data_IF_433882636346
#
_entry.id   IF_433882636346
#
_cell.length_a   1.000
_cell.length_b   1.000
_cell.length_c   1.000
_cell.angle_alpha   90.00
_cell.angle_beta   90.00
_cell.angle_gamma   90.00
#
_symmetry.space_group_name_H-M   'P 1'
#
loop_
_entity.id
_entity.type
_entity.pdbx_description
1 polymer ?
#
# COMPACT_ATOMS: atom_id res chain seq x y z
N UNK A 1 -13.86 8.45 2.10
CA UNK A 1 -13.08 7.39 2.03
C UNK A 1 -11.52 7.80 2.18
N UNK A 2 -10.30 7.48 2.75
CA UNK A 2 -8.81 7.78 2.49
C UNK A 2 -8.48 6.80 1.95
N UNK A 3 -7.61 6.95 1.46
CA UNK A 3 -6.54 5.45 0.65
C UNK A 3 -5.38 6.30 0.41
N UNK A 4 -4.67 5.76 0.73
CA UNK A 4 -2.69 5.76 0.26
C UNK A 4 -2.26 4.72 -0.91
N UNK A 5 -0.98 4.79 -1.11
CA UNK A 5 -0.12 4.17 -1.94
C UNK A 5 1.41 4.16 -1.18
N UNK A 6 1.69 2.89 -0.89
CA UNK A 6 3.06 2.99 -0.41
C UNK A 6 4.00 2.40 -1.19
N UNK A 7 4.85 2.96 -1.61
CA UNK A 7 5.54 2.42 -2.56
C UNK A 7 6.94 1.95 -2.00
N UNK A 8 7.81 0.32 -2.05
CA UNK A 8 9.14 -0.40 -1.75
C UNK A 8 9.02 -1.84 -2.02
N UNK A 9 9.75 -2.31 -0.93
CA UNK A 9 9.76 -3.69 -0.41
C UNK A 9 8.49 -4.10 0.60
N UNK A 10 7.16 -4.27 0.33
CA UNK A 10 6.47 -4.13 0.63
C UNK A 10 5.13 -5.01 0.75
N UNK A 11 4.67 -6.16 1.59
CA UNK A 11 3.79 -7.07 0.91
C UNK A 11 2.61 -6.72 1.91
N UNK A 12 1.09 -6.92 1.09
CA UNK A 12 -0.26 -7.04 1.92
C UNK A 12 -0.02 -7.17 3.64
N UNK A 13 0.57 -8.88 3.49
CA UNK A 13 0.76 -9.59 4.65
C UNK A 13 1.50 -8.73 5.70
N UNK A 14 2.59 -8.12 5.61
CA UNK A 14 3.30 -7.18 6.61
C UNK A 14 2.36 -6.21 7.12
N UNK A 15 1.71 -5.70 6.80
CA UNK A 15 0.74 -4.45 7.11
C UNK A 15 -0.64 -5.11 7.82
N UNK A 16 -0.70 -6.35 7.46
CA UNK A 16 -1.70 -7.06 7.98
C UNK A 16 -1.42 -7.95 9.41
N UNK A 17 -0.60 -8.14 9.73
CA UNK A 17 -0.16 -9.02 10.77
C UNK A 17 0.48 -7.87 11.52
N UNK A 18 0.85 -6.48 11.32
CA UNK A 18 1.32 -5.14 12.07
C UNK A 18 0.17 -4.38 12.63
N UNK A 19 -1.05 -4.74 11.59
CA UNK A 19 -2.41 -4.05 12.06
C UNK A 19 -3.12 -4.64 12.98
N UNK A 20 -2.69 -6.52 13.14
CA UNK A 20 -4.01 -7.10 14.27
C UNK A 20 -2.94 -7.61 14.89
N UNK A 21 -1.43 -7.70 15.21
CA UNK A 21 -0.75 -7.24 15.94
C UNK A 21 -0.80 -6.47 16.85
N UNK A 22 -1.20 -4.81 16.40
CA UNK A 22 -1.41 -3.96 17.25
C UNK A 22 -2.95 -3.27 17.60
N UNK A 23 -3.54 -4.02 16.96
CA UNK A 23 -4.99 -3.71 18.11
C UNK A 23 -5.76 -4.98 18.23
N UNK A 24 -5.33 -6.02 18.70
CA UNK A 24 -5.40 -7.04 18.65
C UNK A 24 -5.35 -7.07 20.38
N UNK A 25 -5.15 -5.97 21.34
CA UNK A 25 -4.66 -6.01 22.49
C UNK A 25 -6.07 -4.69 23.10
N UNK A 26 -6.42 -4.89 24.32
CA UNK A 26 -7.13 -4.09 25.32
C UNK A 26 -8.47 -3.84 24.68
N UNK A 27 -8.70 -2.95 24.29
CA UNK A 27 -10.59 -2.88 24.19
C UNK A 27 -10.32 -2.82 22.49
N UNK A 28 -9.59 -3.43 21.52
CA UNK A 28 -9.61 -3.32 19.93
C UNK A 28 -9.60 -4.66 19.99
N UNK A 29 -10.41 -4.93 18.75
CA UNK A 29 -10.40 -6.64 18.17
C UNK A 29 -9.91 -6.24 16.69
N UNK A 30 -8.91 -6.86 16.20
CA UNK A 30 -8.44 -6.74 15.56
C UNK A 30 -8.76 -8.12 14.35
N UNK A 31 -8.81 -8.26 13.46
CA UNK A 31 -9.05 -9.88 12.31
C UNK A 31 -8.51 -9.83 11.26
N UNK A 32 -7.92 -10.69 10.34
CA UNK A 32 -7.59 -10.79 9.11
C UNK A 32 -8.01 -11.67 8.22
N UNK A 33 -8.52 -11.26 7.01
CA UNK A 33 -9.15 -11.60 5.80
C UNK A 33 -9.04 -11.86 4.77
N UNK A 34 -9.18 -13.09 4.12
CA UNK A 34 -8.65 -13.05 2.72
C UNK A 34 -7.11 -13.66 2.62
N UNK A 35 -6.44 -13.76 1.57
CA UNK A 35 -5.38 -14.23 1.11
C UNK A 35 -4.69 -14.04 0.23
N UNK A 36 -3.20 -14.14 0.31
CA UNK A 36 -2.33 -13.48 -1.16
C UNK A 36 -2.02 -11.96 -1.29
N UNK A 37 -2.41 -11.37 -2.57
CA UNK A 37 -2.02 -10.35 -2.71
C UNK A 37 -3.65 -9.33 -2.02
N UNK A 38 -4.50 -9.66 -1.95
CA UNK A 38 -5.59 -8.92 -1.60
C UNK A 38 -5.86 -9.30 -0.32
N UNK A 39 -5.92 -8.96 0.80
CA UNK A 39 -6.15 -8.89 2.55
C UNK A 39 -7.01 -7.43 2.73
N UNK A 40 -8.21 -8.23 3.60
CA UNK A 40 -8.87 -7.63 4.53
C UNK A 40 -8.59 -7.40 5.74
N UNK A 41 -8.02 -5.99 6.79
CA UNK A 41 -8.34 -6.51 8.29
C UNK A 41 -9.07 -5.10 8.66
N UNK A 42 -10.46 -6.17 9.89
CA UNK A 42 -11.33 -5.41 10.50
C UNK A 42 -10.65 -5.22 11.37
N UNK A 43 -10.82 -3.84 11.86
CA UNK A 43 -10.76 -3.21 13.13
C UNK A 43 -12.03 -2.58 14.50
N UNK A 44 -12.37 -3.40 15.48
CA UNK A 44 -13.88 -3.05 16.38
C UNK A 44 -13.09 -2.67 17.26
N UNK A 45 -14.25 -2.14 18.25
CA UNK A 45 -14.23 -1.27 19.19
C UNK A 45 -15.32 -1.78 19.97
N UNK A 46 -15.76 -2.14 21.57
CA UNK A 46 -16.81 -2.01 22.29
C UNK A 46 -17.84 -0.82 22.01
N UNK A 47 -17.69 0.20 21.60
CA UNK A 47 -17.97 1.94 21.40
C UNK A 47 -19.21 1.50 19.95
N UNK A 48 -18.17 0.60 18.90
CA UNK A 48 -18.75 0.99 17.49
C UNK A 48 -19.74 -0.13 17.45
N UNK A 49 -19.84 -1.42 18.23
CA UNK A 49 -20.57 -2.20 18.50
C UNK A 49 -21.78 -1.93 19.27
N UNK A 50 -21.89 -1.03 20.18
CA UNK A 50 -22.89 -0.52 20.91
C UNK A 50 -23.62 0.66 20.02
N UNK A 51 -23.15 1.39 19.27
CA UNK A 51 -24.39 2.28 18.06
C UNK A 51 -24.75 2.15 17.59
N UNK A 52 -24.92 0.66 17.30
CA UNK A 52 -26.15 0.41 16.14
C UNK A 52 -25.80 0.68 14.72
N UNK A 53 -24.31 1.47 14.47
CA UNK A 53 -24.11 1.66 13.08
C UNK A 53 -23.01 1.07 12.44
N UNK A 54 -21.53 1.44 11.79
CA UNK A 54 -20.85 0.26 11.22
C UNK A 54 -20.12 -0.01 12.50
N UNK A 55 -19.73 -1.35 12.89
CA UNK A 55 -19.25 -1.64 13.71
C UNK A 55 -17.85 -2.07 13.80
N UNK A 56 -17.81 -1.64 12.86
CA UNK A 56 -15.43 -2.30 12.47
C UNK A 56 -14.80 -1.04 11.36
N UNK A 57 -13.88 -0.64 11.15
CA UNK A 57 -13.38 0.36 10.31
C UNK A 57 -12.50 -1.29 9.29
N UNK A 58 -12.35 -1.06 8.09
CA UNK A 58 -12.20 -2.22 7.54
C UNK A 58 -11.58 -1.44 6.55
N UNK A 59 -10.17 -2.35 6.55
CA UNK A 59 -8.66 -1.37 6.01
C UNK A 59 -8.28 -2.57 4.83
N UNK A 60 -8.81 -2.31 3.30
CA UNK A 60 -8.74 -3.12 2.11
C UNK A 60 -6.98 -2.79 2.04
N UNK A 61 -5.90 -3.67 1.73
CA UNK A 61 -4.55 -3.86 1.67
C UNK A 61 -4.68 -5.20 -0.05
N UNK A 62 -3.90 -4.28 -0.72
CA UNK A 62 -4.08 -4.79 -2.12
C UNK A 62 -2.60 -4.67 -2.71
N UNK A 63 -2.05 -5.39 -3.24
CA UNK A 63 -0.46 -5.56 -3.89
C UNK A 63 -0.74 -4.87 -5.14
N UNK A 64 0.08 -3.74 -5.47
CA UNK A 64 0.75 -3.05 -6.81
C UNK A 64 2.23 -3.26 -7.18
N UNK A 65 2.45 -3.22 -7.70
CA UNK A 65 3.53 -3.21 -9.08
C UNK A 65 4.92 -3.25 -8.33
N UNK A 66 4.86 -1.85 -7.27
CA UNK A 66 5.94 -1.77 -6.45
C UNK A 66 5.14 -1.44 -4.89
N UNK A 67 4.47 -2.08 -4.21
CA UNK A 67 4.22 -1.61 -2.76
C UNK A 67 2.82 -2.16 -2.49
N UNK A 68 2.07 -1.45 -1.78
CA UNK A 68 0.68 -1.93 -1.67
C UNK A 68 0.26 -0.86 -1.33
N UNK A 69 -1.43 -0.74 -2.03
CA UNK A 69 -2.66 0.40 -2.03
C UNK A 69 -3.27 -0.09 -0.78
N UNK A 70 -3.48 0.95 0.46
CA UNK A 70 -4.08 0.80 0.95
C UNK A 70 -5.55 1.61 1.20
N UNK A 71 -6.74 1.28 1.72
CA UNK A 71 -7.92 1.76 1.51
C UNK A 71 -8.47 1.56 3.04
N UNK A 72 -9.24 2.87 3.74
CA UNK A 72 -9.99 2.60 4.58
C UNK A 72 -11.44 2.67 4.53
N UNK A 73 -12.78 2.10 5.27
CA UNK A 73 -13.89 2.24 4.99
C UNK A 73 -14.47 1.91 6.03
N UNK A 74 -15.75 2.22 6.61
CA UNK A 74 -16.44 1.25 7.63
C UNK A 74 -17.78 0.77 6.99
N UNK A 75 -17.42 -0.86 7.60
CA UNK A 75 -18.29 -1.54 7.56
C UNK A 75 -18.62 -2.26 8.94
N UNK A 76 -19.41 -3.67 8.88
CA UNK A 76 -20.28 -4.29 9.88
C UNK A 76 -19.01 -5.51 10.44
N UNK A 77 -18.88 -5.67 11.22
CA UNK A 77 -17.51 -6.39 12.20
C UNK A 77 -18.36 -7.93 11.59
N UNK A 78 -17.59 -8.73 10.76
CA UNK A 78 -17.80 -10.24 10.42
C UNK A 78 -17.25 -10.75 11.84
N UNK A 79 -18.24 -11.43 12.32
CA UNK A 79 -18.14 -12.21 13.93
C UNK A 79 -17.65 -13.45 13.13
N UNK A 80 -16.76 -14.21 14.44
CA UNK A 80 -16.50 -15.47 14.37
C UNK A 80 -16.85 -16.66 13.88
N UNK A 81 -18.81 -16.51 13.37
CA UNK A 81 -19.27 -17.68 12.81
C UNK A 81 -19.75 -17.11 11.50
N UNK A 82 -19.42 -16.58 10.30
CA UNK A 82 -19.79 -16.00 9.31
C UNK A 82 -18.10 -16.94 8.48
N UNK A 83 -18.90 -17.97 8.40
CA UNK A 83 -17.75 -19.01 7.74
C UNK A 83 -18.31 -18.48 6.19
N UNK A 84 -17.24 -17.26 5.35
CA UNK A 84 -17.17 -16.90 4.77
C UNK A 84 -17.37 -17.65 3.28
N UNK A 85 -18.51 -17.99 2.94
CA UNK A 85 -18.27 -18.42 1.57
C UNK A 85 -18.47 -17.49 0.78
N UNK A 86 -17.88 -17.71 -0.34
CA UNK A 86 -17.48 -16.83 -1.96
C UNK A 86 -18.95 -15.66 -1.89
N UNK A 87 -19.83 -15.66 -1.65
CA UNK A 87 -21.09 -14.60 -1.48
C UNK A 87 -20.44 -13.49 -0.51
N UNK A 88 -19.95 -13.79 0.49
CA UNK A 88 -19.54 -12.31 1.60
C UNK A 88 -18.62 -11.61 0.99
N UNK A 89 -17.70 -12.33 0.65
CA UNK A 89 -16.11 -11.64 0.06
C UNK A 89 -16.46 -10.67 -1.01
N UNK A 90 -17.47 -11.03 -2.07
CA UNK A 90 -17.94 -10.43 -2.63
C UNK A 90 -18.80 -9.02 -2.48
N UNK A 91 -19.35 -9.08 -1.52
CA UNK A 91 -20.43 -7.79 -0.93
C UNK A 91 -19.05 -6.97 -0.04
N UNK A 92 -18.66 -7.29 0.22
CA UNK A 92 -17.47 -6.67 0.73
C UNK A 92 -16.38 -5.91 -0.23
N UNK A 93 -16.62 -6.22 -1.57
CA UNK A 93 -15.77 -5.61 -2.56
C UNK A 93 -16.80 -4.57 -3.44
N UNK A 94 -18.11 -4.43 -2.70
CA UNK A 94 -18.86 -3.97 -3.77
C UNK A 94 -19.68 -2.09 -2.48
N UNK A 95 -18.22 -1.05 -2.35
CA UNK A 95 -18.91 -0.54 -1.53
C UNK A 95 -20.65 0.56 -1.64
N UNK A 96 -20.98 0.72 -2.62
CA UNK A 96 -22.51 1.19 -3.01
C UNK A 96 -23.31 1.36 -2.34
N UNK A 97 -24.12 0.03 -1.61
CA UNK A 97 -24.90 -0.66 -1.06
C UNK A 97 -25.53 0.61 0.50
N UNK A 98 -23.94 0.63 1.32
CA UNK A 98 -24.22 0.96 2.75
C UNK A 98 -24.12 3.12 3.04
N UNK A 99 -24.13 3.61 2.19
CA UNK A 99 -23.88 5.11 2.27
C UNK A 99 -25.19 6.14 3.00
N UNK A 100 -26.34 5.37 3.22
CA UNK A 100 -27.33 6.17 3.63
C UNK A 100 -27.83 6.14 5.08
N UNK A 101 -26.91 5.82 5.93
CA UNK A 101 -27.28 6.09 7.79
C UNK A 101 -25.95 6.14 7.91
N UNK A 102 -26.13 7.98 8.33
CA UNK A 102 -24.98 8.34 9.16
C UNK A 102 -25.54 9.51 9.60
N UNK A 103 -26.50 9.39 10.63
CA UNK A 103 -26.88 10.08 11.76
C UNK A 103 -26.43 9.58 13.36
N UNK A 104 -24.77 9.92 13.85
CA UNK A 104 -24.77 10.09 14.95
C UNK A 104 -23.31 10.70 15.59
N UNK A 105 -23.53 12.01 15.51
CA UNK A 105 -22.55 13.10 15.64
C UNK A 105 -21.36 12.00 16.74
N UNK A 106 -21.59 11.60 17.57
CA UNK A 106 -20.71 11.06 19.02
C UNK A 106 -19.59 9.44 18.24
N UNK A 107 -20.42 9.07 17.21
CA UNK A 107 -20.01 8.36 16.47
C UNK A 107 -18.78 8.45 15.51
N UNK A 108 -18.94 9.48 14.72
CA UNK A 108 -17.69 10.09 14.23
C UNK A 108 -16.51 10.22 14.75
N UNK A 109 -16.50 11.09 15.99
CA UNK A 109 -15.40 11.09 16.74
C UNK A 109 -14.65 10.26 17.19
N UNK A 110 -15.20 8.84 17.71
CA UNK A 110 -14.81 7.39 17.95
C UNK A 110 -14.04 7.14 16.52
N UNK A 111 -15.04 6.93 15.75
CA UNK A 111 -14.16 6.97 13.82
C UNK A 111 -13.38 7.32 13.43
N UNK A 112 -12.89 8.62 13.73
CA UNK A 112 -11.95 9.69 13.37
C UNK A 112 -10.82 8.89 14.09
N UNK A 113 -10.78 9.25 15.49
CA UNK A 113 -9.99 8.94 16.53
C UNK A 113 -9.56 7.76 15.65
N UNK A 114 -9.65 6.26 15.64
CA UNK A 114 -9.95 5.00 15.29
C UNK A 114 -8.86 4.99 13.69
N UNK A 115 -9.80 5.46 13.00
CA UNK A 115 -8.97 6.00 12.03
C UNK A 115 -7.57 6.48 12.01
N UNK A 116 -7.45 7.50 11.86
CA UNK A 116 -6.13 8.49 12.67
C UNK A 116 -4.98 7.54 13.41
N UNK A 117 -5.34 6.38 14.14
CA UNK A 117 -4.42 5.60 15.04
C UNK A 117 -3.97 4.44 14.20
N UNK A 118 -4.88 3.82 12.71
CA UNK A 118 -4.44 3.14 11.85
C UNK A 118 -3.71 3.70 11.23
N UNK A 119 -3.76 5.14 10.55
CA UNK A 119 -3.02 5.40 9.59
C UNK A 119 -1.56 5.45 10.03
N UNK A 120 -1.10 6.10 11.80
CA UNK A 120 0.04 5.93 12.42
C UNK A 120 0.67 4.52 12.43
N UNK A 121 -0.42 3.79 12.63
CA UNK A 121 0.17 2.56 12.80
C UNK A 121 0.81 1.45 11.00
N UNK A 122 0.53 2.23 10.38
CA UNK A 122 0.70 1.54 8.93
C UNK A 122 2.06 2.60 8.81
N UNK A 123 1.98 3.86 8.63
CA UNK A 123 2.85 4.95 8.49
C UNK A 123 3.97 4.52 9.42
N UNK A 124 3.85 3.89 10.56
CA UNK A 124 4.92 3.41 11.31
C UNK A 124 6.06 2.04 11.02
N UNK A 125 5.08 1.22 10.29
CA UNK A 125 5.33 0.26 9.78
C UNK A 125 5.44 -0.25 8.61
N UNK A 126 5.17 0.61 7.60
CA UNK A 126 5.60 1.31 5.95
C UNK A 126 7.04 1.85 6.05
N UNK A 127 7.58 3.09 7.13
CA UNK A 127 9.19 3.39 7.63
C UNK A 127 9.91 2.24 8.31
N UNK A 128 9.43 1.60 8.95
CA UNK A 128 9.98 0.39 9.67
C UNK A 128 10.66 -0.31 8.25
N UNK A 129 9.77 -0.39 7.06
CA UNK A 129 10.01 -1.63 6.08
C UNK A 129 10.65 -0.69 4.87
N UNK A 130 10.93 0.35 5.30
CA UNK A 130 11.76 1.43 4.27
C UNK A 130 10.99 1.75 3.25
N UNK A 131 9.82 1.57 3.00
CA UNK A 131 8.66 1.92 2.06
C UNK A 131 8.13 3.46 2.68
N UNK A 132 7.76 4.15 1.16
CA UNK A 132 7.17 5.68 1.17
C UNK A 132 6.09 5.77 0.31
N UNK A 133 5.80 6.89 0.38
CA UNK A 133 4.28 7.58 -0.31
C UNK A 133 5.42 8.21 -1.32
N UNK A 134 6.65 7.82 -1.70
CA UNK A 134 7.58 8.35 -2.81
C UNK A 134 7.51 7.04 -4.18
N UNK A 135 7.16 7.72 -5.32
CA UNK A 135 7.59 6.57 -6.21
C UNK A 135 8.63 5.86 -6.41
N UNK A 136 8.84 4.76 -6.06
CA UNK A 136 10.06 4.11 -5.98
C UNK A 136 10.63 4.20 -7.24
N UNK A 137 12.05 4.37 -7.06
CA UNK A 137 12.65 4.74 -7.94
C UNK A 137 13.27 3.48 -9.34
N UNK A 138 12.72 2.28 -8.83
CA UNK A 138 12.20 1.09 -9.65
C UNK A 138 11.26 1.58 -10.91
N UNK A 139 10.35 2.22 -9.98
CA UNK A 139 8.94 2.79 -11.23
C UNK A 139 9.63 3.85 -12.16
N UNK A 140 11.03 4.67 -11.87
CA UNK A 140 11.21 5.96 -12.52
C UNK A 140 11.30 5.28 -14.17
N UNK A 141 11.10 6.27 -15.28
CA UNK A 141 11.06 6.26 -16.47
C UNK A 141 12.41 6.95 -17.15
N UNK A 142 12.78 6.61 -18.31
CA UNK A 142 13.28 7.73 -19.03
C UNK A 142 12.88 8.05 -20.43
N UNK A 143 12.24 9.34 -20.59
CA UNK A 143 11.92 9.48 -21.98
C UNK A 143 12.69 9.65 -23.42
N UNK A 144 12.58 9.74 -24.11
CA UNK A 144 12.71 9.36 -25.31
C UNK A 144 13.38 10.40 -25.90
N UNK A 145 14.26 10.98 -26.28
CA UNK A 145 14.31 12.14 -26.56
C UNK A 145 14.14 12.25 -28.33
N UNK A 146 13.89 11.41 -29.20
CA UNK A 146 12.97 11.42 -30.21
C UNK A 146 11.31 11.09 -30.28
N UNK A 147 10.94 9.97 -29.19
CA UNK A 147 9.49 10.10 -29.73
C UNK A 147 9.09 10.19 -28.73
N UNK A 148 9.44 10.32 -27.35
CA UNK A 148 8.70 10.83 -25.77
C UNK A 148 8.41 9.58 -25.52
N UNK A 149 8.66 8.45 -25.96
CA UNK A 149 8.25 7.63 -25.13
C UNK A 149 9.06 7.07 -24.00
N UNK A 150 7.88 6.64 -22.58
CA UNK A 150 8.81 6.74 -21.36
C UNK A 150 9.56 4.93 -21.40
N UNK A 151 10.51 5.05 -21.35
CA UNK A 151 11.37 3.65 -21.50
C UNK A 151 11.93 3.09 -19.91
N UNK A 152 12.32 2.13 -19.23
CA UNK A 152 12.81 1.44 -18.13
C UNK A 152 13.80 2.13 -18.21
N UNK A 153 14.36 2.72 -17.24
CA UNK A 153 15.97 3.03 -16.82
C UNK A 153 16.89 1.62 -17.05
N UNK A 154 17.73 1.89 -17.67
CA UNK A 154 19.01 1.07 -18.09
C UNK A 154 18.28 0.26 -19.43
N UNK A 155 16.97 0.80 -20.23
CA UNK A 155 16.98 0.05 -21.59
C UNK A 155 18.42 0.54 -22.85
N UNK A 156 18.60 -0.30 -23.23
CA UNK A 156 19.61 0.22 -24.36
C UNK A 156 19.08 0.95 -25.70
N UNK A 157 17.85 0.93 -25.56
CA UNK A 157 17.49 1.30 -26.86
C UNK A 157 15.65 1.64 -26.54
N UNK A 158 15.07 2.43 -27.43
CA UNK A 158 13.98 2.53 -27.32
C UNK A 158 12.66 1.67 -27.27
N UNK A 159 12.10 1.34 -26.86
CA UNK A 159 10.71 -0.09 -27.07
C UNK A 159 9.86 0.57 -28.23
N UNK A 160 9.82 2.01 -28.53
CA UNK A 160 8.83 2.36 -29.69
C UNK A 160 9.52 2.63 -30.96
N UNK A 161 10.44 3.56 -30.71
CA UNK A 161 11.24 3.84 -31.84
C UNK A 161 12.89 3.35 -32.52
N UNK A 162 13.00 2.53 -31.46
CA UNK A 162 14.50 1.68 -31.69
C UNK A 162 15.76 2.80 -31.44
N UNK A 163 15.32 3.94 -31.41
CA UNK A 163 16.51 4.78 -30.88
C UNK A 163 17.51 4.72 -29.46
N UNK A 164 18.80 4.72 -29.95
CA UNK A 164 19.94 4.37 -28.71
C UNK A 164 19.45 5.56 -27.72
N UNK A 165 19.21 4.90 -26.42
CA UNK A 165 18.60 5.94 -25.12
C UNK A 165 20.40 6.64 -24.63
N UNK A 166 21.36 6.42 -25.14
CA UNK A 166 22.63 6.80 -24.97
C UNK A 166 23.60 6.52 -23.99
N UNK A 167 25.01 7.30 -23.88
CA UNK A 167 25.69 6.90 -22.59
C UNK A 167 25.15 7.83 -21.68
N UNK A 168 24.89 9.03 -21.27
CA UNK A 168 23.76 9.35 -20.51
C UNK A 168 22.91 8.97 -19.74
N UNK A 169 22.49 7.55 -19.69
CA UNK A 169 21.16 6.99 -18.99
C UNK A 169 21.96 7.15 -18.12
N UNK A 170 21.12 6.97 -17.20
CA UNK A 170 21.26 6.58 -15.26
C UNK A 170 20.99 5.28 -15.17
N UNK A 171 21.48 4.69 -14.53
CA UNK A 171 22.28 3.42 -13.71
C UNK A 171 21.05 2.65 -12.26
N UNK A 172 20.37 1.70 -12.50
CA UNK A 172 19.83 0.97 -11.12
C UNK A 172 20.87 0.74 -10.46
N UNK A 173 21.14 0.90 -9.14
CA UNK A 173 21.51 0.04 -8.46
C UNK A 173 20.93 -1.48 -8.20
N UNK A 174 22.11 -2.58 -8.23
CA UNK A 174 20.94 -4.02 -8.54
C UNK A 174 21.06 -4.43 -7.11
N UNK A 175 21.31 -3.47 -6.09
CA UNK A 175 20.95 -3.89 -4.60
C UNK A 175 20.11 -3.62 -4.25
N UNK A 176 19.75 -1.79 -4.43
CA UNK A 176 18.96 -1.38 -3.67
C UNK A 176 17.64 -0.76 -4.70
N UNK A 177 18.21 -0.75 -5.86
CA UNK A 177 17.18 -0.32 -7.07
C UNK A 177 16.98 1.15 -7.13
N UNK A 178 18.26 1.79 -6.97
CA UNK A 178 18.62 3.57 -6.25
C UNK A 178 18.96 3.48 -7.83
N UNK A 179 18.30 4.63 -8.57
CA UNK A 179 18.76 5.13 -9.53
C UNK A 179 19.67 6.49 -9.75
N UNK A 180 20.96 6.04 -9.95
CA UNK A 180 22.09 6.94 -10.09
C UNK A 180 21.94 7.29 -11.39
N UNK A 181 22.98 8.63 -11.81
CA UNK A 181 23.58 9.05 -12.72
C UNK A 181 24.41 8.51 -13.31
N UNK A 182 24.54 8.77 -14.70
CA UNK A 182 25.87 7.63 -15.24
C UNK A 182 26.85 8.10 -15.14
N UNK A 183 27.77 6.96 -14.88
CA UNK A 183 29.06 6.76 -14.51
C UNK A 183 29.04 7.17 -12.68
N UNK A 184 27.90 6.87 -12.49
CA UNK A 184 28.38 6.66 -10.73
C UNK A 184 28.92 5.19 -10.47
N UNK A 185 29.98 5.50 -9.72
CA UNK A 185 30.87 3.85 -9.69
C UNK A 185 30.45 3.39 -7.91
N UNK A 186 29.76 3.88 -6.91
CA UNK A 186 29.45 3.78 -5.90
C UNK A 186 27.80 4.37 -5.82
N UNK A 187 27.06 3.57 -4.73
CA UNK A 187 25.17 3.85 -4.77
C UNK A 187 25.42 4.41 -3.80
N UNK A 188 25.04 5.81 -3.57
CA UNK A 188 24.93 6.95 -2.99
C UNK A 188 23.60 6.50 -1.60
N UNK A 189 23.37 5.72 -2.41
CA UNK A 189 22.14 5.44 -0.89
C UNK A 189 23.14 4.31 -0.14
N UNK A 190 22.84 2.99 -0.78
CA UNK A 190 23.88 1.68 0.18
C UNK A 190 25.18 1.64 0.09
N UNK A 191 25.86 2.59 -0.94
CA UNK A 191 26.93 2.32 -0.25
C UNK A 191 28.04 1.19 -1.22
N UNK A 192 26.71 0.11 -2.07
CA UNK A 192 27.58 -0.75 -2.97
C UNK A 192 27.56 -0.25 -4.61
N UNK A 193 28.84 -1.19 -5.27
CA UNK A 193 29.47 -0.56 -5.87
C UNK A 193 28.01 -0.85 -7.75
N UNK A 194 28.32 0.31 -8.80
CA UNK A 194 27.24 0.27 -9.45
C UNK A 194 28.05 -0.57 -10.97
N UNK A 195 27.16 -1.23 -11.72
CA UNK A 195 27.93 -1.34 -12.53
C UNK A 195 28.00 -0.37 -13.67
N UNK A 196 29.57 -0.15 -14.62
CA UNK A 196 29.67 1.07 -15.51
C UNK A 196 28.14 0.25 -16.37
N UNK A 197 27.28 1.85 -17.25
CA UNK A 197 26.74 1.73 -18.18
C UNK A 197 27.87 1.01 -19.18
N UNK A 198 27.10 0.14 -20.22
CA UNK A 198 27.56 -0.51 -21.20
C UNK A 198 28.18 0.54 -22.15
#
# INVERSE_FOLDING_TARGET
MEQRTFHGNIAPADLAQALVARFSAGDFQARQLGRGDNLIVQVATPALRRSGGPTAITIHLSRVEDGVHVRLGAQEWLGTAASLGQTALMALLRPQTLLSRLDDVAQDIYSLQLVERIWEAIERTVEGLGASYQISERLRRLTCAYCTTANPVGAPSCAACGAPLGFQQPVACPNCGFVSEAGTQICPECGQPVPASP
#
